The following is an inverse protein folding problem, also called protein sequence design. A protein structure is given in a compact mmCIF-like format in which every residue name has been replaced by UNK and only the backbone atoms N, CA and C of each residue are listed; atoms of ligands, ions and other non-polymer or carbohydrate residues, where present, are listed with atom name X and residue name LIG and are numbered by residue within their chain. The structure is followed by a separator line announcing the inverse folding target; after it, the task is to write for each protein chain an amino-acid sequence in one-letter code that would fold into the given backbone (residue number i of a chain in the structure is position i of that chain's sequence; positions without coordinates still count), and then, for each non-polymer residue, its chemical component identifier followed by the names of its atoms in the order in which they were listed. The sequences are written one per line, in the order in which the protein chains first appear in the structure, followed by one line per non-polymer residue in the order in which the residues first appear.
data_IF_039091519797
#
_entry.id   IF_039091519797
#
_cell.length_a   1.000
_cell.length_b   1.000
_cell.length_c   1.000
_cell.angle_alpha   90.00
_cell.angle_beta   90.00
_cell.angle_gamma   90.00
#
_symmetry.space_group_name_H-M   'P 1'
#
loop_
_entity.id
_entity.type
_entity.pdbx_description
1 polymer ?
#
# COMPACT_ATOMS: atom_id res chain seq x y z
N UNK A 1 -8.98 -36.23 -23.51
CA UNK A 1 -7.50 -35.96 -23.16
C UNK A 1 -6.45 -37.01 -22.75
N UNK A 2 -5.37 -37.12 -23.41
CA UNK A 2 -3.97 -37.71 -22.65
C UNK A 2 -3.95 -37.64 -21.39
N UNK A 3 -4.06 -38.26 -20.51
CA UNK A 3 -3.95 -38.20 -19.19
C UNK A 3 -2.19 -37.69 -18.49
N UNK A 4 -0.96 -38.17 -19.65
CA UNK A 4 0.14 -37.43 -19.54
C UNK A 4 0.05 -36.25 -19.86
N UNK A 5 -0.40 -35.64 -20.51
CA UNK A 5 -0.92 -34.23 -21.22
C UNK A 5 -1.36 -32.91 -20.15
N UNK A 6 -2.45 -34.17 -19.42
CA UNK A 6 -3.10 -33.05 -18.32
C UNK A 6 -2.21 -33.41 -17.10
N UNK A 7 -1.39 -33.81 -16.47
CA UNK A 7 0.03 -33.91 -15.54
C UNK A 7 0.78 -32.89 -16.20
N UNK A 8 1.05 -32.18 -17.11
CA UNK A 8 1.85 -31.48 -18.05
C UNK A 8 0.95 -30.39 -17.43
N UNK A 9 -0.05 -30.18 -17.71
CA UNK A 9 -0.69 -28.94 -17.87
C UNK A 9 -0.82 -28.28 -16.16
N UNK A 10 -1.27 -29.52 -15.25
CA UNK A 10 -1.49 -29.22 -13.52
C UNK A 10 0.33 -28.97 -12.84
N UNK A 11 1.26 -29.66 -13.87
CA UNK A 11 2.69 -28.97 -13.35
C UNK A 11 2.80 -27.60 -14.04
N UNK A 12 2.59 -27.53 -14.95
CA UNK A 12 2.87 -26.38 -15.51
C UNK A 12 1.93 -25.47 -15.08
N UNK A 13 0.83 -24.96 -14.69
CA UNK A 13 0.08 -24.64 -13.54
C UNK A 13 0.57 -23.96 -12.15
N UNK A 14 0.51 -25.53 -11.68
CA UNK A 14 1.42 -25.03 -10.28
C UNK A 14 2.74 -24.43 -10.21
N UNK A 15 3.99 -24.85 -11.23
CA UNK A 15 4.84 -23.65 -11.25
C UNK A 15 4.79 -22.37 -11.65
N UNK A 16 3.54 -22.16 -12.37
CA UNK A 16 3.08 -20.93 -13.12
C UNK A 16 2.70 -19.87 -11.45
N UNK A 17 1.73 -20.52 -10.60
CA UNK A 17 1.29 -20.40 -9.44
C UNK A 17 2.58 -19.63 -8.71
N UNK A 18 3.57 -20.81 -8.71
CA UNK A 18 4.87 -20.30 -7.71
C UNK A 18 5.60 -19.18 -8.09
N UNK A 19 5.63 -19.30 -9.75
CA UNK A 19 6.54 -18.19 -10.03
C UNK A 19 5.44 -16.38 -9.15
N UNK A 20 4.42 -17.14 -9.69
CA UNK A 20 3.71 -15.34 -9.72
C UNK A 20 3.69 -15.27 -8.34
N UNK A 21 3.46 -16.02 -6.61
CA UNK A 21 3.62 -16.67 -5.65
C UNK A 21 5.15 -15.48 -5.55
N UNK A 22 5.81 -16.37 -5.47
CA UNK A 22 7.42 -15.79 -5.35
C UNK A 22 7.91 -14.26 -5.81
N UNK A 23 7.14 -14.13 -7.08
CA UNK A 23 7.37 -12.51 -7.00
C UNK A 23 6.76 -11.43 -6.27
N UNK A 24 5.29 -12.19 -6.08
CA UNK A 24 4.34 -10.86 -5.20
C UNK A 24 4.99 -11.02 -3.32
N UNK A 25 5.36 -12.04 -2.77
CA UNK A 25 6.85 -12.19 -1.94
C UNK A 25 7.73 -11.17 -2.04
N UNK A 26 8.79 -11.57 -2.73
CA UNK A 26 9.49 -10.88 -3.34
C UNK A 26 9.58 -9.13 -3.15
N UNK A 27 8.32 -8.77 -3.64
CA UNK A 27 8.78 -7.30 -4.04
C UNK A 27 8.75 -6.70 -2.15
N UNK A 28 9.02 -5.49 -2.71
CA UNK A 28 9.50 -4.99 -1.54
C UNK A 28 7.97 -4.37 -1.07
N UNK A 29 7.97 -4.14 0.30
CA UNK A 29 6.67 -3.32 0.42
C UNK A 29 7.03 -1.98 0.16
N UNK A 30 6.73 -1.56 0.08
CA UNK A 30 6.39 -0.07 -0.55
C UNK A 30 5.50 0.62 0.47
N UNK A 31 6.63 0.69 1.50
CA UNK A 31 5.98 1.50 2.72
C UNK A 31 6.53 2.93 2.54
N UNK A 32 5.64 3.90 2.24
CA UNK A 32 5.69 5.41 2.51
C UNK A 32 6.32 5.62 3.93
N UNK A 33 6.85 7.05 3.71
CA UNK A 33 7.80 7.88 5.06
C UNK A 33 6.23 7.48 6.20
N UNK A 34 6.49 7.24 6.97
CA UNK A 34 5.13 7.21 8.35
C UNK A 34 4.80 8.57 8.61
N UNK A 35 3.71 8.88 9.25
CA UNK A 35 3.09 9.86 9.59
C UNK A 35 3.64 10.88 10.44
N UNK A 36 3.79 11.98 10.63
CA UNK A 36 4.18 12.74 11.72
C UNK A 36 4.14 12.74 12.84
N UNK A 37 4.90 12.88 14.33
CA UNK A 37 3.82 12.77 14.89
C UNK A 37 3.79 14.21 15.83
N UNK A 38 3.41 15.04 14.85
CA UNK A 38 3.70 16.42 15.66
C UNK A 38 1.91 17.45 15.56
N UNK A 39 1.62 18.09 16.01
CA UNK A 39 0.21 18.73 16.26
C UNK A 39 -0.78 18.64 15.32
N UNK A 40 -0.28 18.83 13.94
CA UNK A 40 -1.00 18.45 12.97
C UNK A 40 -1.46 17.09 12.23
N UNK A 41 -0.62 16.57 12.43
CA UNK A 41 -0.99 14.71 12.31
C UNK A 41 -1.69 14.14 13.28
N UNK A 42 -1.30 13.90 14.57
CA UNK A 42 -1.23 13.20 15.95
C UNK A 42 -3.14 12.94 16.12
N UNK A 43 -3.35 13.72 15.33
CA UNK A 43 -5.43 13.87 15.54
C UNK A 43 -5.54 12.22 14.64
N UNK A 44 -5.47 12.19 13.30
CA UNK A 44 -5.42 11.11 12.45
C UNK A 44 -5.39 9.67 13.15
N UNK A 45 -4.04 9.32 13.72
CA UNK A 45 -4.22 7.55 14.39
C UNK A 45 -5.39 7.36 14.91
N UNK A 46 -6.36 8.68 15.97
CA UNK A 46 -7.32 7.97 16.46
C UNK A 46 -8.71 8.26 16.34
N UNK A 47 -8.70 8.19 14.65
CA UNK A 47 -10.11 8.12 13.30
C UNK A 47 -10.32 7.37 12.77
N UNK A 48 -11.15 6.95 12.66
CA UNK A 48 -11.71 6.02 11.64
C UNK A 48 -10.54 6.01 10.27
N UNK A 49 -9.82 5.42 9.42
CA UNK A 49 -9.27 5.55 8.30
C UNK A 49 -10.32 6.01 7.07
N UNK A 50 -11.40 5.89 7.03
CA UNK A 50 -11.83 6.61 5.62
C UNK A 50 -12.35 7.99 6.09
N UNK A 51 -12.32 8.48 7.44
CA UNK A 51 -12.52 9.94 8.08
C UNK A 51 -11.00 10.85 7.55
N UNK A 52 -9.85 10.49 8.18
CA UNK A 52 -8.61 10.22 8.20
C UNK A 52 -8.29 10.83 6.89
N UNK A 53 -8.46 9.97 5.84
CA UNK A 53 -7.49 10.26 4.53
C UNK A 53 -8.42 11.17 3.90
N UNK A 54 -9.74 11.53 4.50
CA UNK A 54 -10.50 12.45 3.86
C UNK A 54 -10.21 13.91 3.70
N UNK A 55 -8.98 13.97 5.13
CA UNK A 55 -8.70 15.39 5.64
C UNK A 55 -7.09 15.86 5.24
N UNK A 56 -6.55 14.62 4.59
CA UNK A 56 -5.40 14.59 3.76
C UNK A 56 -5.05 15.66 2.49
N UNK A 57 -5.97 16.06 1.74
CA UNK A 57 -6.01 16.58 0.72
C UNK A 57 -5.88 18.30 1.16
N UNK A 58 -6.22 18.80 2.50
CA UNK A 58 -6.47 19.83 3.03
C UNK A 58 -5.29 20.50 2.82
N UNK A 59 -4.35 19.70 3.00
CA UNK A 59 -2.56 20.38 3.02
C UNK A 59 -1.81 19.50 1.74
N UNK A 60 -2.59 18.23 1.17
CA UNK A 60 -1.40 17.84 0.58
C UNK A 60 -2.13 17.63 -1.08
N UNK A 61 -2.48 18.58 -1.58
CA UNK A 61 -3.35 18.85 -2.98
C UNK A 61 -1.96 19.68 -3.83
N UNK A 62 -2.24 19.61 -4.65
CA UNK A 62 -1.24 20.59 -5.63
C UNK A 62 -1.53 21.66 -5.53
N UNK A 63 -2.38 22.25 -5.18
CA UNK A 63 -2.38 24.04 -4.93
C UNK A 63 -2.21 24.01 -3.07
N UNK A 64 -1.69 23.11 -2.00
CA UNK A 64 -2.45 23.34 -0.87
C UNK A 64 -0.51 23.33 -0.37
N UNK A 65 -0.66 24.12 0.89
CA UNK A 65 0.98 24.47 1.73
C UNK A 65 2.01 23.22 1.65
N UNK A 66 1.26 21.80 1.79
CA UNK A 66 2.60 20.94 1.37
C UNK A 66 2.23 20.08 0.28
N UNK A 67 2.60 20.31 -1.34
CA UNK A 67 2.29 19.13 -2.43
C UNK A 67 2.47 18.21 -1.73
N UNK A 68 2.02 17.13 -2.97
CA UNK A 68 2.37 15.76 -2.94
C UNK A 68 3.79 15.41 -3.76
N UNK A 69 4.83 14.91 -3.76
CA UNK A 69 5.78 14.57 -4.96
C UNK A 69 5.24 14.30 -6.02
N UNK A 70 6.22 14.83 -7.06
CA UNK A 70 5.60 14.58 -8.58
C UNK A 70 5.57 12.26 -8.79
N UNK A 71 5.85 11.81 -7.77
CA UNK A 71 5.99 10.57 -8.34
C UNK A 71 4.48 9.97 -7.27
N UNK A 72 3.90 10.33 -6.52
CA UNK A 72 3.19 10.26 -5.75
C UNK A 72 1.92 9.50 -6.38
N UNK A 73 1.45 8.33 -6.05
CA UNK A 73 0.58 7.50 -6.48
C UNK A 73 -1.02 7.79 -6.79
N UNK A 74 -1.39 8.20 -7.87
CA UNK A 74 -2.75 8.63 -7.86
C UNK A 74 -4.03 8.63 -6.57
N UNK A 75 -4.00 7.05 -6.10
CA UNK A 75 -4.77 6.75 -5.55
C UNK A 75 -5.09 7.30 -3.81
N UNK A 76 -5.63 8.24 -3.84
CA UNK A 76 -6.02 9.05 -2.50
C UNK A 76 -6.43 7.85 -0.70
N UNK A 77 -5.29 6.94 -0.82
CA UNK A 77 -5.24 5.77 0.27
C UNK A 77 -4.28 5.94 1.04
N UNK A 78 -4.07 7.47 1.27
CA UNK A 78 -3.08 7.93 2.39
C UNK A 78 -2.40 6.48 2.93
N UNK A 79 -3.50 6.34 4.21
CA UNK A 79 -2.87 5.37 5.20
C UNK A 79 -2.90 4.32 5.20
N UNK A 80 -2.46 3.65 3.95
CA UNK A 80 -2.38 2.17 3.11
C UNK A 80 -0.73 2.37 3.54
N UNK A 81 0.02 3.30 2.52
CA UNK A 81 0.95 3.25 2.67
C UNK A 81 1.60 4.16 3.69
N UNK A 82 0.92 5.58 4.54
CA UNK A 82 1.37 6.23 4.97
C UNK A 82 1.09 5.58 6.69
N UNK A 83 1.63 4.76 7.26
CA UNK A 83 1.56 4.65 8.51
C UNK A 83 1.97 5.15 9.54
N UNK A 84 0.37 5.24 10.56
CA UNK A 84 0.62 6.08 11.99
C UNK A 84 1.97 5.59 12.76
N UNK A 85 2.75 6.30 13.14
CA UNK A 85 3.66 6.37 14.23
C UNK A 85 3.08 5.43 15.17
N UNK A 86 2.53 3.71 15.43
CA UNK A 86 2.40 3.31 16.65
C UNK A 86 3.11 3.80 17.94
N UNK A 87 2.26 4.39 19.08
CA UNK A 87 3.10 4.27 20.28
C UNK A 87 3.57 2.96 20.22
N UNK A 88 4.98 2.77 20.89
CA UNK A 88 5.71 1.64 21.39
C UNK A 88 4.78 1.29 22.75
N UNK A 89 4.47 0.22 22.63
CA UNK A 89 3.53 -0.39 23.67
C UNK A 89 4.74 -1.49 24.32
#
# INVERSE_FOLDING_TARGET
MDPKRRRLLDVAFLAAVAAVVGVLVAAPSARGPRLPADADHRVFPARPRAEAEAACPACHSERGPAPLAAGHPPKPQCLHCHEAARPKR
#
